data_IF_392976029202
#
_entry.id   IF_392976029202
#
_cell.length_a   1.000
_cell.length_b   1.000
_cell.length_c   1.000
_cell.angle_alpha   90.00
_cell.angle_beta   90.00
_cell.angle_gamma   90.00
#
_symmetry.space_group_name_H-M   'P 1'
#
loop_
_entity.id
_entity.type
_entity.pdbx_description
1 polymer ?
#
# COMPACT_ATOMS: atom_id res chain seq x y z
N UNK A 1 -9.49 2.56 -15.58
CA UNK A 1 -8.36 3.13 -14.86
C UNK A 1 -7.69 1.58 -13.82
N UNK A 2 -6.37 1.78 -13.91
CA UNK A 2 -5.69 0.87 -12.64
C UNK A 2 -4.28 2.07 -12.62
N UNK A 3 -3.85 2.03 -11.18
CA UNK A 3 -3.11 2.19 -10.98
C UNK A 3 -2.13 1.73 -10.00
N UNK A 4 -0.70 1.02 -10.37
CA UNK A 4 -0.02 -0.05 -10.04
C UNK A 4 1.04 0.30 -9.39
N UNK A 5 1.86 -0.14 -8.29
CA UNK A 5 2.99 0.60 -7.77
C UNK A 5 3.47 1.89 -7.99
N UNK A 6 2.28 2.98 -8.08
CA UNK A 6 3.02 4.47 -8.65
C UNK A 6 2.57 5.42 -7.91
N UNK A 7 1.46 5.22 -6.90
CA UNK A 7 0.81 6.10 -6.35
C UNK A 7 1.63 6.79 -5.09
N UNK A 8 2.85 5.64 -4.33
CA UNK A 8 3.78 6.50 -3.64
C UNK A 8 4.92 6.76 -4.14
N UNK A 9 5.10 7.33 -5.33
CA UNK A 9 5.99 8.24 -6.13
C UNK A 9 5.61 9.41 -6.13
N UNK A 10 4.22 9.64 -6.49
CA UNK A 10 3.52 10.56 -6.62
C UNK A 10 3.72 11.85 -5.73
N UNK A 11 3.89 12.69 -5.96
CA UNK A 11 3.95 13.95 -4.75
C UNK A 11 2.27 14.46 -5.04
N UNK A 12 1.87 14.92 -5.93
CA UNK A 12 0.64 15.27 -6.01
C UNK A 12 -0.10 14.26 -5.87
N UNK A 13 -0.40 12.97 -5.45
CA UNK A 13 -1.78 12.38 -5.68
C UNK A 13 -2.57 12.12 -5.55
N UNK A 14 -3.14 13.45 -4.92
CA UNK A 14 -5.13 13.80 -4.86
C UNK A 14 -4.77 14.69 -5.86
N UNK A 15 -4.23 15.07 -6.27
CA UNK A 15 -4.55 15.69 -7.92
C UNK A 15 -4.51 14.99 -9.20
N UNK A 16 -3.86 13.83 -8.77
CA UNK A 16 -3.85 12.70 -9.63
C UNK A 16 -5.50 11.94 -9.53
N UNK A 17 -5.77 11.73 -8.39
CA UNK A 17 -7.10 11.14 -8.36
C UNK A 17 -7.95 11.75 -9.05
N UNK A 18 -8.31 13.30 -8.73
CA UNK A 18 -8.88 13.86 -9.74
C UNK A 18 -9.08 14.12 -11.08
N UNK A 19 -7.51 13.64 -11.23
CA UNK A 19 -7.59 13.42 -13.17
C UNK A 19 -8.12 12.44 -13.28
N UNK A 20 -8.02 11.35 -13.05
CA UNK A 20 -8.11 9.93 -12.88
C UNK A 20 -10.10 10.13 -12.88
N UNK A 21 -10.14 10.61 -11.71
CA UNK A 21 -11.78 10.86 -12.01
C UNK A 21 -12.49 11.04 -13.32
N UNK A 22 -11.49 12.81 -13.81
CA UNK A 22 -12.16 13.45 -14.59
C UNK A 22 -12.31 12.58 -15.87
N UNK A 23 -11.80 11.11 -16.50
CA UNK A 23 -11.57 10.74 -17.30
C UNK A 23 -11.97 9.36 -17.15
N UNK A 24 -12.73 8.98 -15.89
CA UNK A 24 -13.10 7.49 -15.63
C UNK A 24 -14.65 7.85 -15.90
N UNK A 25 -15.52 7.28 -16.60
CA UNK A 25 -16.89 7.53 -16.60
C UNK A 25 -17.91 7.05 -15.07
N UNK A 26 -19.24 7.90 -14.96
CA UNK A 26 -19.81 7.52 -14.19
C UNK A 26 -19.81 5.83 -14.02
N UNK A 27 -20.06 5.49 -12.49
CA UNK A 27 -19.75 3.47 -12.32
C UNK A 27 -18.95 3.07 -13.09
N UNK A 28 -17.97 3.67 -13.62
CA UNK A 28 -16.87 3.15 -14.19
C UNK A 28 -15.65 3.27 -12.96
N UNK A 29 -14.85 2.18 -13.42
CA UNK A 29 -13.67 1.84 -12.31
C UNK A 29 -12.43 2.05 -12.15
N UNK A 30 -12.05 2.17 -10.91
CA UNK A 30 -10.49 3.01 -10.51
C UNK A 30 -9.87 1.56 -9.69
N UNK A 31 -8.72 1.02 -10.34
CA UNK A 31 -8.00 0.26 -9.46
C UNK A 31 -7.02 0.52 -8.71
N UNK A 32 -6.38 0.83 -7.84
CA UNK A 32 -5.16 1.19 -7.19
C UNK A 32 -4.42 -0.09 -5.96
N UNK A 33 -3.26 -0.63 -6.93
CA UNK A 33 -2.69 -1.75 -6.45
C UNK A 33 -1.19 -1.04 -5.60
N UNK A 34 -1.17 -1.00 -4.67
CA UNK A 34 0.21 -0.05 -4.18
C UNK A 34 0.64 -1.20 -2.97
N UNK A 35 2.26 -0.54 -2.54
CA UNK A 35 2.76 -1.25 -1.19
C UNK A 35 1.62 -0.90 -0.08
N UNK A 36 1.45 -2.09 1.02
CA UNK A 36 0.68 -2.07 2.03
C UNK A 36 1.12 -0.85 2.95
N UNK A 37 0.68 0.33 3.56
CA UNK A 37 1.25 1.72 4.43
C UNK A 37 1.60 1.00 5.35
N UNK A 38 0.95 0.10 5.56
CA UNK A 38 1.41 -0.45 7.44
C UNK A 38 3.30 -1.43 7.19
N UNK A 39 3.47 -1.65 6.16
CA UNK A 39 5.05 -2.27 6.22
C UNK A 39 6.07 -0.71 5.61
N UNK A 40 5.51 0.03 5.26
CA UNK A 40 6.40 1.00 4.44
C UNK A 40 6.46 2.45 5.50
N UNK A 41 6.13 2.20 7.05
CA UNK A 41 5.96 3.60 7.24
C UNK A 41 7.13 3.49 7.69
N UNK A 42 7.89 4.63 8.10
CA UNK A 42 8.91 5.27 8.65
C UNK A 42 9.93 4.51 10.09
N UNK A 43 10.93 3.73 9.88
CA UNK A 43 11.42 3.50 11.17
C UNK A 43 10.59 1.58 11.23
N UNK A 44 9.50 1.42 10.52
CA UNK A 44 9.46 0.06 10.61
C UNK A 44 10.85 -1.16 10.30
N UNK A 45 10.87 -2.00 10.88
CA UNK A 45 11.76 -3.50 10.70
C UNK A 45 11.66 -4.44 10.91
N UNK A 46 11.86 -5.22 10.55
CA UNK A 46 11.65 -6.93 11.29
C UNK A 46 13.13 -6.95 12.50
N UNK A 47 12.24 -7.71 13.45
CA UNK A 47 12.94 -7.35 14.96
C UNK A 47 13.29 -9.11 15.34
N UNK A 48 14.12 -9.88 15.69
CA UNK A 48 14.37 -10.89 16.27
C UNK A 48 14.36 -11.16 17.45
N UNK A 49 13.57 -11.85 18.45
CA UNK A 49 13.50 -11.48 19.70
C UNK A 49 14.44 -13.01 19.96
N UNK A 50 15.71 -12.82 20.49
CA UNK A 50 16.60 -13.78 20.98
C UNK A 50 16.36 -14.40 22.61
N UNK A 51 15.12 -13.28 23.22
CA UNK A 51 15.19 -13.79 24.59
C UNK A 51 14.12 -15.10 24.88
N UNK A 52 14.10 -15.54 23.41
CA UNK A 52 12.55 -16.38 23.56
C UNK A 52 13.24 -17.96 22.69
N UNK A 53 12.93 -19.26 23.69
CA UNK A 53 13.11 -20.44 22.64
C UNK A 53 12.16 -21.36 22.34
N UNK A 54 12.30 -21.29 20.50
CA UNK A 54 12.72 -20.39 20.05
C UNK A 54 12.61 -19.18 19.45
N UNK A 55 13.75 -18.42 19.03
CA UNK A 55 13.39 -17.26 18.83
C UNK A 55 12.25 -16.84 17.91
N UNK A 56 11.71 -16.20 18.55
CA UNK A 56 10.27 -15.04 17.97
C UNK A 56 10.99 -13.81 16.75
N UNK A 57 10.36 -13.86 15.66
CA UNK A 57 10.57 -12.89 14.67
C UNK A 57 8.92 -12.12 14.43
N UNK A 58 9.44 -10.88 14.50
CA UNK A 58 7.71 -10.10 14.31
C UNK A 58 8.46 -8.54 13.39
N UNK A 59 7.31 -8.16 13.18
CA UNK A 59 7.57 -6.74 12.36
C UNK A 59 6.93 -5.79 13.44
N UNK A 60 8.43 -4.98 13.33
CA UNK A 60 7.72 -3.88 14.15
C UNK A 60 7.51 -2.48 13.44
N UNK A 61 6.14 -1.72 13.91
CA UNK A 61 5.20 -0.97 13.08
C UNK A 61 6.30 0.15 13.62
N UNK A 62 6.61 1.27 13.01
CA UNK A 62 6.87 2.58 13.37
C UNK A 62 6.02 3.90 13.13
N UNK A 63 6.81 4.68 13.07
CA UNK A 63 5.38 6.11 12.37
C UNK A 63 4.56 5.89 11.75
N UNK A 64 3.42 5.05 11.99
CA UNK A 64 2.70 4.87 11.01
C UNK A 64 1.73 6.29 10.60
N UNK A 65 1.26 7.00 11.25
CA UNK A 65 0.77 8.13 11.05
C UNK A 65 1.56 9.27 10.66
N UNK A 66 2.53 9.03 10.47
CA UNK A 66 3.68 10.33 9.77
C UNK A 66 4.20 9.94 8.41
N UNK A 67 3.70 11.01 7.78
CA UNK A 67 3.60 11.07 6.56
C UNK A 67 5.21 11.46 6.47
N UNK A 68 6.42 10.95 5.44
CA UNK A 68 7.52 11.13 4.87
C UNK A 68 8.01 10.66 3.91
N UNK A 69 8.72 11.76 3.24
CA UNK A 69 9.34 11.38 2.11
C UNK A 69 10.81 10.71 2.08
N UNK A 70 11.42 9.83 1.23
CA UNK A 70 12.64 9.13 1.33
C UNK A 70 12.68 8.73 -0.03
N UNK A 71 13.93 8.03 -0.20
CA UNK A 71 14.24 7.44 -1.60
C UNK A 71 14.76 6.15 -1.66
N UNK A 72 13.77 5.50 -2.88
CA UNK A 72 14.03 4.38 -2.57
C UNK A 72 15.42 3.88 -3.28
N UNK A 73 16.62 2.86 -3.26
CA UNK A 73 17.55 2.93 -4.28
C UNK A 73 17.61 1.46 -4.92
N UNK A 74 17.26 1.52 -6.14
CA UNK A 74 17.20 0.14 -7.06
C UNK A 74 18.80 -0.17 -7.45
N UNK A 75 19.86 -0.20 -7.39
CA UNK A 75 21.11 -0.39 -7.78
C UNK A 75 21.73 0.81 -9.10
N UNK A 76 22.45 0.44 -9.37
CA UNK A 76 22.85 1.40 -10.92
C UNK A 76 22.63 3.00 -10.83
N UNK A 77 22.71 3.42 -9.26
CA UNK A 77 22.72 4.87 -9.03
C UNK A 77 21.25 5.38 -9.56
N UNK A 78 20.03 4.52 -9.50
CA UNK A 78 18.84 4.35 -9.76
C UNK A 78 17.93 5.03 -8.46
N UNK A 79 17.71 6.09 -8.41
CA UNK A 79 16.79 6.34 -7.34
C UNK A 79 15.38 7.06 -7.95
N UNK A 80 14.12 6.64 -6.62
CA UNK A 80 12.72 6.88 -6.76
C UNK A 80 12.56 7.40 -5.77
N UNK A 81 12.13 8.52 -6.20
CA UNK A 81 10.92 9.49 -4.63
C UNK A 81 10.18 8.17 -4.33
N UNK A 82 10.33 7.95 -2.85
CA UNK A 82 8.66 7.21 -2.07
C UNK A 82 8.52 8.25 -0.70
N UNK A 83 7.20 7.97 -0.94
CA UNK A 83 6.39 8.96 -0.03
C UNK A 83 5.42 8.14 0.82
N UNK A 84 5.92 7.53 1.70
CA UNK A 84 4.78 6.91 2.72
C UNK A 84 3.67 8.10 3.44
N UNK A 85 2.01 7.49 3.29
CA UNK A 85 1.24 8.03 3.68
C UNK A 85 0.35 7.03 4.47
N UNK A 86 -0.47 7.28 5.86
CA UNK A 86 -1.25 5.87 6.20
C UNK A 86 -2.07 5.93 5.47
N UNK A 87 -3.18 5.31 5.55
CA UNK A 87 -4.05 4.79 4.56
C UNK A 87 -5.61 5.44 4.12
N UNK A 88 -5.36 6.12 5.37
CA UNK A 88 -6.78 7.14 5.60
C UNK A 88 -6.51 8.16 4.79
N UNK A 89 -5.45 8.70 4.10
CA UNK A 89 -4.35 9.69 3.07
C UNK A 89 -5.14 9.09 1.97
N UNK A 90 -4.97 8.09 1.46
CA UNK A 90 -5.20 7.52 -0.06
C UNK A 90 -7.13 7.06 0.21
N UNK A 91 -7.75 6.53 1.37
CA UNK A 91 -9.21 6.67 1.52
C UNK A 91 -9.76 7.61 1.40
N UNK A 92 -9.49 8.85 2.14
CA UNK A 92 -10.32 10.24 1.79
C UNK A 92 -9.80 10.58 0.67
N UNK A 93 -8.59 10.81 0.26
CA UNK A 93 -8.47 11.40 -1.26
C UNK A 93 -9.13 11.00 -2.43
N UNK A 94 -9.55 9.45 -2.31
CA UNK A 94 -10.50 8.71 -3.26
C UNK A 94 -11.91 9.34 -3.04
N UNK A 95 -12.29 9.15 -1.89
CA UNK A 95 -13.21 9.72 -1.77
C UNK A 95 -13.97 11.43 -1.68
N UNK A 96 -12.37 12.08 -2.01
CA UNK A 96 -12.77 13.72 -1.94
C UNK A 96 -12.68 13.60 -3.81
N UNK A 97 -12.64 12.51 -4.35
CA UNK A 97 -12.00 12.82 -6.03
C UNK A 97 -13.30 11.96 -6.95
N UNK A 98 -14.74 11.53 -5.62
CA UNK A 98 -15.75 10.95 -6.40
C UNK A 98 -15.60 9.54 -6.14
N UNK A 99 -14.79 9.01 -5.78
CA UNK A 99 -14.80 7.40 -6.09
C UNK A 99 -15.28 6.87 -4.46
N UNK A 100 -15.90 5.77 -4.30
CA UNK A 100 -16.32 5.09 -3.32
C UNK A 100 -15.63 3.65 -3.63
N UNK A 101 -14.73 3.41 -2.65
CA UNK A 101 -14.37 2.29 -2.53
C UNK A 101 -15.50 1.18 -1.93
N UNK A 102 -15.64 0.09 -3.02
CA UNK A 102 -15.88 -1.08 -3.05
C UNK A 102 -15.68 -2.43 -2.47
N UNK A 103 -13.88 -2.29 -2.69
CA UNK A 103 -13.65 -3.75 -1.74
C UNK A 103 -11.89 -3.09 -1.65
N UNK A 104 -11.59 -4.01 -0.88
CA UNK A 104 -10.17 -3.44 -0.01
C UNK A 104 -9.91 -5.40 0.30
N UNK A 105 -8.46 -5.78 -0.75
CA UNK A 105 -7.94 -6.52 -0.60
C UNK A 105 -6.97 -6.76 -0.22
N UNK A 106 -5.98 -7.47 -0.01
CA UNK A 106 -4.57 -7.57 1.29
C UNK A 106 -4.34 -9.02 0.48
N UNK A 107 -3.77 -9.35 -0.92
CA UNK A 107 -3.43 -10.31 -1.05
C UNK A 107 -2.51 -11.44 -0.44
N UNK A 108 -2.95 -12.70 0.30
CA UNK A 108 -1.54 -13.32 1.30
C UNK A 108 -0.55 -13.59 -0.34
N UNK A 109 0.65 -13.43 0.24
CA UNK A 109 1.86 -13.81 -0.52
C UNK A 109 1.60 -15.71 -1.00
N UNK A 110 1.70 -15.66 -2.19
CA UNK A 110 1.75 -17.12 -2.65
C UNK A 110 2.70 -17.70 -2.18
N UNK A 111 2.63 -19.08 -0.99
CA UNK A 111 3.23 -20.20 -0.53
C UNK A 111 3.79 -20.78 -1.51
N UNK A 112 5.43 -20.68 -2.01
CA UNK A 112 5.72 -21.72 -2.72
C UNK A 112 5.65 -23.55 -2.35
N UNK A 113 5.54 -23.56 -1.07
CA UNK A 113 5.44 -25.01 -0.73
C UNK A 113 5.12 -24.73 1.25
N UNK A 114 5.33 -26.08 1.54
CA UNK A 114 5.52 -26.00 3.22
C UNK A 114 6.60 -25.57 3.98
N UNK A 115 7.74 -25.92 3.22
CA UNK A 115 8.66 -26.09 3.74
C UNK A 115 8.98 -24.22 3.91
N UNK A 116 8.75 -23.93 2.66
CA UNK A 116 9.01 -22.15 2.61
C UNK A 116 7.75 -21.70 3.72
N UNK A 117 7.10 -22.02 4.31
CA UNK A 117 5.81 -21.75 5.54
C UNK A 117 6.69 -22.46 6.73
N UNK A 118 8.14 -22.86 6.92
CA UNK A 118 8.45 -23.06 8.25
C UNK A 118 9.13 -22.05 8.75
N UNK A 119 9.71 -21.48 7.48
CA UNK A 119 10.84 -20.21 8.05
C UNK A 119 9.86 -18.86 7.57
N UNK A 120 9.25 -18.84 7.13
CA UNK A 120 8.24 -17.43 7.07
C UNK A 120 6.90 -17.18 7.05
N UNK A 121 6.93 -18.16 8.32
CA UNK A 121 5.69 -18.72 8.72
C UNK A 121 4.62 -16.93 9.56
N UNK A 122 5.68 -15.96 9.87
CA UNK A 122 5.11 -14.65 9.96
C UNK A 122 5.06 -13.26 9.38
N UNK A 123 5.93 -13.73 8.11
CA UNK A 123 5.77 -13.16 6.85
C UNK A 123 4.58 -13.17 5.74
N UNK A 124 3.71 -14.07 6.50
CA UNK A 124 2.84 -14.58 5.64
C UNK A 124 1.47 -13.77 6.24
N UNK A 125 1.40 -13.57 7.47
CA UNK A 125 0.46 -13.22 8.19
C UNK A 125 0.65 -11.28 8.17
N UNK A 126 1.51 -11.17 7.54
CA UNK A 126 1.55 -9.21 7.39
C UNK A 126 1.54 -8.65 6.12
N UNK A 127 0.23 -7.91 5.79
CA UNK A 127 -0.24 -7.47 4.37
C UNK A 127 1.19 -6.84 3.59
N UNK A 128 0.87 -7.01 2.59
CA UNK A 128 2.65 -6.54 1.61
C UNK A 128 1.80 -5.67 0.45
N UNK A 129 1.08 -5.70 0.13
CA UNK A 129 0.69 -5.14 -0.86
C UNK A 129 -1.23 -4.95 -0.58
N UNK A 130 -1.48 -4.00 -0.78
CA UNK A 130 -3.23 -3.62 -0.80
C UNK A 130 -3.29 -3.11 -2.32
N UNK A 131 -4.66 -3.66 -2.42
CA UNK A 131 -5.66 -3.29 -3.74
C UNK A 131 -7.04 -2.83 -3.51
N UNK A 132 -7.25 -1.52 -3.81
CA UNK A 132 -8.64 -0.74 -3.25
C UNK A 132 -9.05 -1.03 -5.15
N UNK A 133 -10.38 -1.39 -4.79
CA UNK A 133 -11.42 -0.79 -6.24
C UNK A 133 -12.14 -0.47 -5.33
N UNK A 134 -12.35 0.67 -6.72
CA UNK A 134 -13.51 2.27 -6.57
C UNK A 134 -13.78 2.16 -7.74
N UNK A 135 -15.28 2.61 -7.53
CA UNK A 135 -16.33 3.03 -8.42
C UNK A 135 -16.40 4.41 -8.44
N UNK A 136 -16.48 5.13 -9.21
CA UNK A 136 -17.29 6.66 -9.52
C UNK A 136 -18.72 6.35 -9.06
N UNK A 137 -18.78 7.58 -8.57
CA UNK A 137 -20.40 7.76 -8.31
C UNK A 137 -21.26 8.96 -9.34
N UNK A 138 -22.00 7.46 -9.58
CA UNK A 138 -23.24 8.34 -10.52
C UNK A 138 -23.13 9.99 -9.46
N UNK A 139 -22.82 11.15 -10.29
CA UNK A 139 -23.55 12.56 -9.65
C UNK A 139 -24.70 11.99 -9.55
N UNK A 140 -25.52 12.44 -8.44
CA UNK A 140 -26.50 13.20 -8.37
C UNK A 140 -26.78 14.54 -9.11
N UNK A 141 -27.46 14.42 -10.38
CA UNK A 141 -28.26 15.31 -10.80
C UNK A 141 -28.88 16.13 -9.95
#
# INVERSE_FOLDING_TARGET
>A
AIACLVVEHVEKFEESFREVSRVVKSGGRFVLAMNHPLLQSPGSSWVEDWTTDPPEKYWRVGSYLREERSEEYFGDGISIPFTHRPLSRYLNALSDSGFVTTRMIEPQPFSASEEDLKWKNEIVFIPRLLVLVCEKSSGSN
#
